data_IF_786685753447
#
_entry.id   IF_786685753447
#
_cell.length_a   1.000
_cell.length_b   1.000
_cell.length_c   1.000
_cell.angle_alpha   90.00
_cell.angle_beta   90.00
_cell.angle_gamma   90.00
#
_symmetry.space_group_name_H-M   'P 1'
#
loop_
_entity.id
_entity.type
_entity.pdbx_description
1 polymer ?
#
# COMPACT_ATOMS: atom_id res chain seq x y z
N UNK A 1 0.06 -1.07 -9.57
CA UNK A 1 1.14 -2.37 -8.79
C UNK A 1 1.36 -1.59 -7.14
N UNK A 2 0.49 -2.43 -6.45
CA UNK A 2 0.47 -2.12 -5.01
C UNK A 2 1.29 -2.84 -4.06
N UNK A 3 2.40 -2.83 -3.78
CA UNK A 3 3.28 -3.77 -3.01
C UNK A 3 4.21 -3.42 -1.67
N UNK A 4 5.07 -4.25 -1.12
CA UNK A 4 5.87 -3.68 -0.27
C UNK A 4 7.47 -3.48 -0.69
N UNK A 5 8.04 -2.57 -0.98
CA UNK A 5 9.12 -2.68 -2.08
C UNK A 5 9.66 -1.31 -1.97
N UNK A 6 10.92 -1.10 -2.91
CA UNK A 6 11.81 0.19 -2.57
C UNK A 6 12.34 0.97 -4.28
N UNK A 7 12.81 1.74 -4.31
CA UNK A 7 13.53 1.87 -5.63
C UNK A 7 14.79 0.81 -5.69
N UNK A 8 15.81 1.09 -6.79
CA UNK A 8 16.46 0.50 -7.00
C UNK A 8 17.70 1.20 -6.37
N UNK A 9 17.71 2.25 -5.72
CA UNK A 9 18.65 2.66 -4.70
C UNK A 9 18.62 1.94 -3.35
N UNK A 10 17.69 1.94 -2.98
CA UNK A 10 17.19 1.52 -1.79
C UNK A 10 17.05 -0.14 -1.46
N UNK A 11 16.98 -0.67 -2.90
CA UNK A 11 16.75 -1.89 -2.88
C UNK A 11 18.26 -2.78 -2.57
N UNK A 12 19.07 -1.74 -3.41
CA UNK A 12 20.36 -2.24 -3.22
C UNK A 12 21.86 -2.04 -2.41
N UNK A 13 20.91 -1.61 -1.42
CA UNK A 13 21.70 -0.51 -0.34
C UNK A 13 23.08 -1.34 0.45
N UNK A 14 24.28 -1.13 0.35
CA UNK A 14 25.00 -2.53 0.99
C UNK A 14 24.61 -3.31 2.72
N UNK A 15 23.73 -2.28 3.14
CA UNK A 15 23.57 -2.71 4.19
C UNK A 15 22.22 -4.35 4.19
N UNK A 16 21.69 -3.98 2.77
CA UNK A 16 20.58 -5.25 2.64
C UNK A 16 21.80 -6.48 1.69
N UNK A 17 22.68 -6.95 2.94
CA UNK A 17 23.68 -7.72 1.62
C UNK A 17 22.97 -9.11 1.86
N UNK A 18 22.34 -9.20 2.61
CA UNK A 18 21.22 -10.59 2.42
C UNK A 18 20.28 -10.34 1.92
N UNK A 19 19.67 -9.52 0.97
CA UNK A 19 18.70 -9.37 -0.18
C UNK A 19 17.63 -9.03 0.84
N UNK A 20 16.52 -9.51 0.11
CA UNK A 20 15.00 -9.11 0.60
C UNK A 20 13.90 -10.39 0.65
N UNK A 21 14.67 -12.07 0.77
CA UNK A 21 14.25 -12.73 0.54
C UNK A 21 13.13 -13.35 2.29
N UNK A 22 11.75 -13.72 2.40
CA UNK A 22 11.36 -14.06 3.00
C UNK A 22 10.47 -14.38 3.38
N UNK A 23 10.42 -15.73 4.44
CA UNK A 23 9.72 -16.87 4.10
C UNK A 23 8.58 -16.46 5.26
N UNK A 24 7.64 -17.12 5.17
CA UNK A 24 6.40 -17.10 6.21
C UNK A 24 5.78 -18.45 6.73
N UNK A 25 5.74 -18.80 8.09
CA UNK A 25 5.22 -20.20 8.18
C UNK A 25 4.50 -20.14 9.55
N UNK A 26 2.89 -20.26 9.79
CA UNK A 26 2.02 -19.92 10.61
C UNK A 26 2.41 -18.77 11.12
N UNK A 27 2.34 -17.80 10.54
CA UNK A 27 2.95 -16.45 10.81
C UNK A 27 4.02 -16.13 11.73
N UNK A 28 5.17 -16.79 11.46
CA UNK A 28 6.31 -16.34 12.02
C UNK A 28 7.32 -16.64 10.45
N UNK A 29 8.37 -15.36 10.51
CA UNK A 29 9.17 -15.39 9.65
C UNK A 29 10.32 -15.85 9.66
N UNK A 30 11.21 -15.89 8.72
CA UNK A 30 12.40 -16.60 8.58
C UNK A 30 13.00 -16.53 6.95
N UNK A 31 14.04 -16.65 6.90
CA UNK A 31 15.00 -16.55 5.43
C UNK A 31 15.35 -17.67 4.72
N UNK A 32 14.93 -19.04 5.61
CA UNK A 32 15.58 -19.91 4.71
C UNK A 32 13.91 -20.72 4.18
N UNK A 33 14.20 -20.97 2.33
CA UNK A 33 13.50 -21.54 1.69
C UNK A 33 12.99 -22.67 1.55
N UNK A 34 13.97 -23.84 1.89
CA UNK A 34 14.01 -24.94 2.15
C UNK A 34 13.61 -25.72 3.67
N UNK A 35 12.80 -24.96 4.39
CA UNK A 35 12.81 -25.17 5.26
C UNK A 35 11.27 -26.47 5.45
N UNK A 36 9.77 -25.73 4.66
CA UNK A 36 8.43 -26.19 4.89
C UNK A 36 8.34 -26.13 3.83
N UNK A 37 9.38 -26.44 2.83
CA UNK A 37 8.93 -26.47 0.98
C UNK A 37 6.97 -27.21 0.73
N UNK A 38 6.39 -26.27 -0.15
CA UNK A 38 5.53 -26.34 -0.49
C UNK A 38 4.02 -26.09 0.84
N UNK A 39 4.66 -25.10 2.03
CA UNK A 39 3.79 -25.41 3.07
C UNK A 39 4.00 -23.91 3.59
N UNK A 40 5.14 -23.21 3.32
CA UNK A 40 5.28 -21.66 3.64
C UNK A 40 5.44 -21.07 2.77
N UNK A 41 4.68 -19.52 2.86
CA UNK A 41 4.81 -18.96 1.80
C UNK A 41 6.33 -18.14 1.52
N UNK A 42 6.65 -17.67 0.27
CA UNK A 42 8.13 -17.40 -0.09
C UNK A 42 7.77 -16.13 -0.96
N UNK A 43 8.65 -14.99 -0.66
CA UNK A 43 8.36 -13.32 -1.02
C UNK A 43 9.57 -12.83 -0.70
N UNK A 44 9.06 -11.79 -1.74
CA UNK A 44 10.32 -10.80 -2.02
C UNK A 44 10.26 -8.88 -2.12
N UNK A 45 10.75 -8.16 -1.09
CA UNK A 45 10.33 -6.79 -1.62
C UNK A 45 10.36 -6.42 -3.17
N UNK A 46 9.22 -5.67 -3.67
CA UNK A 46 9.61 -5.58 -5.01
C UNK A 46 10.61 -4.27 -5.02
N UNK A 47 11.29 -4.72 -6.20
CA UNK A 47 11.85 -3.32 -6.90
C UNK A 47 11.58 -2.73 -8.05
N UNK A 48 10.87 -1.71 -7.33
CA UNK A 48 9.70 -0.68 -8.12
C UNK A 48 10.45 0.34 -9.59
N UNK A 49 11.92 0.74 -9.36
CA UNK A 49 12.89 0.59 -10.53
C UNK A 49 12.33 -0.32 -11.84
N UNK A 50 13.04 -1.24 -11.18
CA UNK A 50 13.14 -2.43 -12.24
C UNK A 50 11.72 -2.89 -12.82
N UNK A 51 10.82 -2.81 -11.80
CA UNK A 51 9.24 -2.71 -12.72
C UNK A 51 8.79 -1.78 -13.37
N UNK A 52 8.74 -0.50 -12.99
CA UNK A 52 8.84 0.51 -13.81
C UNK A 52 9.07 0.46 -15.19
N UNK A 53 10.98 0.16 -15.51
CA UNK A 53 11.86 0.07 -16.55
C UNK A 53 10.92 -1.20 -17.43
N UNK A 54 10.88 -2.32 -16.46
CA UNK A 54 10.28 -3.74 -17.57
C UNK A 54 9.03 -3.05 -18.18
N UNK A 55 8.10 -2.34 -17.81
CA UNK A 55 6.72 -1.88 -17.68
C UNK A 55 7.18 -0.82 -19.34
N UNK A 56 7.93 0.09 -19.45
CA UNK A 56 8.20 0.44 -20.46
C UNK A 56 8.71 -0.16 -21.40
N UNK A 57 9.36 -1.37 -21.68
CA UNK A 57 10.32 -1.84 -22.26
C UNK A 57 8.71 -2.79 -22.90
N UNK A 58 7.82 -3.49 -21.99
CA UNK A 58 6.88 -3.35 -22.79
C UNK A 58 5.93 -2.59 -23.30
N UNK A 59 6.01 -1.54 -23.60
CA UNK A 59 5.39 0.08 -23.82
C UNK A 59 4.31 0.26 -22.99
N UNK A 60 4.47 0.18 -21.83
CA UNK A 60 3.45 0.60 -20.65
C UNK A 60 4.09 2.17 -20.30
N UNK A 61 3.81 2.96 -20.40
CA UNK A 61 4.20 4.77 -20.18
C UNK A 61 3.89 4.77 -18.07
N UNK A 62 5.09 5.79 -17.55
CA UNK A 62 4.62 5.62 -16.91
C UNK A 62 3.50 6.86 -15.95
N UNK A 63 2.91 6.46 -15.32
CA UNK A 63 1.96 7.56 -14.98
C UNK A 63 1.97 8.41 -13.40
N UNK A 64 3.31 7.55 -12.95
CA UNK A 64 3.76 8.32 -10.93
C UNK A 64 3.39 7.08 -10.12
N UNK A 65 4.32 7.05 -9.37
CA UNK A 65 4.68 6.43 -8.43
C UNK A 65 4.55 7.23 -7.32
N UNK A 66 4.16 6.87 -5.78
CA UNK A 66 3.92 7.37 -4.77
C UNK A 66 3.72 6.29 -3.35
N UNK A 67 3.73 6.79 -2.36
CA UNK A 67 3.00 5.65 -1.16
C UNK A 67 1.84 5.56 -0.93
N UNK A 68 1.49 4.34 -0.46
CA UNK A 68 -0.24 4.05 -0.18
C UNK A 68 -0.38 4.74 0.65
N UNK A 69 0.00 5.18 1.32
CA UNK A 69 -0.70 6.54 2.43
C UNK A 69 -0.73 7.89 2.06
N UNK A 70 0.06 7.82 1.16
CA UNK A 70 -0.10 9.35 0.57
C UNK A 70 -1.37 8.95 -0.60
N UNK A 71 -1.21 7.96 -1.16
CA UNK A 71 -2.00 7.66 -2.41
C UNK A 71 -3.97 8.01 -1.80
N UNK A 72 -4.06 7.13 -0.57
CA UNK A 72 -5.20 6.56 -0.40
C UNK A 72 -5.30 8.06 0.55
N UNK A 73 -5.23 9.08 1.12
CA UNK A 73 -5.42 10.28 1.19
C UNK A 73 -5.65 11.08 0.17
N UNK A 74 -4.79 11.16 -0.72
CA UNK A 74 -5.20 11.91 -2.11
C UNK A 74 -6.66 11.51 -2.76
N UNK A 75 -7.20 10.26 -2.99
CA UNK A 75 -8.25 9.86 -3.13
C UNK A 75 -9.41 10.05 -2.17
N UNK A 76 -8.99 10.35 -0.19
CA UNK A 76 -9.99 11.01 -0.04
C UNK A 76 -10.45 10.49 1.55
N UNK A 77 -9.48 9.30 1.94
CA UNK A 77 -9.59 8.38 3.13
C UNK A 77 -9.48 8.94 4.21
N UNK A 78 -8.57 9.94 4.39
CA UNK A 78 -8.97 11.13 5.47
C UNK A 78 -10.07 11.86 5.59
N UNK A 79 -11.22 12.10 4.64
CA UNK A 79 -12.44 12.91 4.74
C UNK A 79 -13.24 11.55 5.32
N UNK A 80 -13.02 10.19 4.68
CA UNK A 80 -13.75 9.03 5.28
C UNK A 80 -13.72 8.96 6.64
N UNK A 81 -12.09 8.69 7.71
CA UNK A 81 -11.61 8.86 8.82
C UNK A 81 -12.04 9.79 9.80
N UNK A 82 -12.49 11.20 9.56
CA UNK A 82 -13.35 12.28 9.99
C UNK A 82 -14.80 12.45 9.88
N UNK A 83 -15.34 11.30 9.14
CA UNK A 83 -16.47 11.55 9.25
C UNK A 83 -17.13 10.39 10.09
N UNK A 84 -15.90 9.06 9.93
CA UNK A 84 -16.41 7.95 11.13
C UNK A 84 -16.26 8.70 12.95
N UNK A 85 -15.33 9.48 13.01
CA UNK A 85 -15.40 9.86 14.41
C UNK A 85 -16.28 11.12 14.62
N UNK A 86 -16.54 12.08 13.73
CA UNK A 86 -18.02 12.72 14.05
C UNK A 86 -19.20 12.07 13.75
N UNK A 87 -19.06 10.76 13.62
CA UNK A 87 -20.12 10.08 13.37
C UNK A 87 -20.44 9.34 15.27
N UNK A 88 -19.06 8.98 15.89
CA UNK A 88 -18.84 8.87 16.96
C UNK A 88 -19.06 9.52 17.95
N UNK A 89 -18.97 10.59 17.74
CA UNK A 89 -19.57 12.30 19.17
C UNK A 89 -20.81 12.67 19.12
N UNK A 90 -21.96 12.26 17.67
CA UNK A 90 -22.83 12.49 17.26
C UNK A 90 -23.91 11.60 17.93
N UNK A 91 -23.35 9.72 18.20
CA UNK A 91 -23.75 8.72 18.25
C UNK A 91 -23.54 8.64 20.44
N UNK A 92 -22.56 9.35 20.31
CA UNK A 92 -22.40 9.24 21.64
C UNK A 92 -23.70 10.41 22.83
N UNK A 93 -23.93 11.18 22.03
CA UNK A 93 -25.47 11.59 22.26
C UNK A 93 -26.83 11.11 22.13
N UNK A 94 -26.97 10.14 21.55
CA UNK A 94 -28.57 8.98 21.45
C UNK A 94 -27.54 7.59 21.87
N UNK A 95 -28.74 6.90 22.27
CA UNK A 95 -28.56 5.61 22.70
C UNK A 95 -27.71 4.96 21.42
N UNK A 96 -26.32 4.89 21.57
CA UNK A 96 -25.92 4.07 20.76
C UNK A 96 -25.44 2.61 21.41
N UNK A 97 -26.28 1.46 20.48
CA UNK A 97 -25.83 0.29 21.28
C UNK A 97 -24.39 0.14 21.35
N UNK A 98 -23.64 -0.71 22.22
CA UNK A 98 -22.63 -1.14 22.48
C UNK A 98 -21.69 -1.76 21.82
N UNK A 99 -22.59 -2.67 20.43
CA UNK A 99 -21.99 -3.16 19.57
C UNK A 99 -21.62 -1.98 18.28
N UNK A 100 -22.53 -1.14 18.19
CA UNK A 100 -22.17 0.04 17.12
C UNK A 100 -21.00 0.09 17.14
N UNK A 101 -20.87 1.14 18.26
CA UNK A 101 -19.31 1.54 18.97
C UNK A 101 -18.05 0.76 18.68
N UNK A 102 -18.03 -0.42 19.00
CA UNK A 102 -17.09 -1.46 18.38
C UNK A 102 -16.62 -1.45 17.19
N UNK A 103 -17.84 -1.66 15.99
CA UNK A 103 -17.64 -1.47 15.15
C UNK A 103 -17.20 -0.45 14.78
N UNK A 104 -17.80 0.82 14.79
CA UNK A 104 -17.30 1.62 14.10
C UNK A 104 -15.32 2.10 14.31
N UNK A 105 -15.15 1.53 16.05
CA UNK A 105 -13.51 1.78 16.36
C UNK A 105 -13.27 0.81 15.53
N UNK A 106 -13.54 -0.44 15.67
CA UNK A 106 -12.70 -1.73 14.12
C UNK A 106 -12.65 -1.07 12.70
N UNK A 107 -13.74 -0.24 12.21
CA UNK A 107 -13.56 0.04 10.92
C UNK A 107 -12.52 0.85 10.89
N UNK A 108 -12.62 1.89 11.60
CA UNK A 108 -11.44 3.26 12.40
C UNK A 108 -9.84 2.88 11.97
N UNK A 109 -10.00 1.54 12.99
CA UNK A 109 -8.72 0.96 13.33
C UNK A 109 -7.63 0.20 11.89
N UNK A 110 -9.26 -0.69 10.93
CA UNK A 110 -8.62 -0.99 10.03
C UNK A 110 -8.21 -0.02 9.08
N UNK A 111 -8.93 1.40 8.73
CA UNK A 111 -8.72 2.14 8.05
C UNK A 111 -7.25 3.27 8.29
N UNK A 112 -7.28 3.43 10.19
CA UNK A 112 -5.76 4.12 10.37
C UNK A 112 -4.56 2.59 9.93
N UNK A 113 -4.59 1.58 10.27
CA UNK A 113 -3.47 0.39 9.32
C UNK A 113 -3.13 0.59 7.75
N UNK A 114 -4.14 1.02 6.74
CA UNK A 114 -4.12 1.14 5.67
C UNK A 114 -3.12 2.63 5.08
N UNK A 115 -2.82 3.41 6.21
CA UNK A 115 -1.67 5.04 5.78
C UNK A 115 -0.47 5.20 6.86
N UNK A 116 -0.68 3.76 8.07
CA UNK A 116 -0.03 3.66 9.03
C UNK A 116 1.61 3.71 8.00
N UNK A 117 2.53 4.89 8.35
CA UNK A 117 3.99 4.70 7.49
C UNK A 117 4.91 3.46 8.11
N UNK A 118 5.04 3.05 8.78
CA UNK A 118 5.27 1.65 9.70
C UNK A 118 4.97 0.35 8.79
N UNK A 119 3.75 0.55 8.40
CA UNK A 119 2.85 -0.42 8.13
C UNK A 119 2.50 -0.90 6.63
N UNK A 120 1.71 -0.60 6.05
CA UNK A 120 0.69 -0.90 4.75
C UNK A 120 0.72 0.43 4.34
N UNK A 121 0.80 1.75 4.89
CA UNK A 121 1.08 3.21 4.42
C UNK A 121 2.25 2.44 3.83
N UNK A 122 3.11 2.67 4.07
CA UNK A 122 4.57 2.00 3.65
C UNK A 122 4.95 1.74 2.23
N UNK A 123 3.47 0.93 1.54
CA UNK A 123 3.85 0.04 0.69
C UNK A 123 3.75 1.64 -0.40
N UNK A 124 4.81 0.67 -2.17
CA UNK A 124 4.31 1.21 -3.06
C UNK A 124 3.52 1.41 -3.77
N UNK A 125 2.81 2.75 -4.84
CA UNK A 125 1.76 2.55 -5.70
C UNK A 125 2.43 3.10 -6.79
N UNK A 126 2.69 1.82 -7.71
CA UNK A 126 2.82 2.66 -9.31
C UNK A 126 2.17 2.45 -10.14
N UNK A 127 1.68 3.37 -11.18
CA UNK A 127 0.70 3.17 -11.83
C UNK A 127 1.37 3.49 -13.26
N UNK A 128 0.95 2.83 -13.93
CA UNK A 128 1.40 2.65 -15.80
C UNK A 128 0.23 2.70 -16.71
N UNK A 129 0.32 2.68 -17.71
CA UNK A 129 -0.66 2.96 -18.50
C UNK A 129 -0.85 2.79 -20.24
N UNK A 130 -1.25 2.39 -20.90
CA UNK A 130 -0.74 1.97 -22.19
C UNK A 130 -2.07 2.21 -23.42
N UNK A 131 -1.71 3.11 -24.38
CA UNK A 131 -2.81 3.27 -25.35
C UNK A 131 -4.15 4.24 -25.20
N UNK A 132 -3.55 5.65 -24.35
CA UNK A 132 -3.80 6.67 -23.87
C UNK A 132 -3.32 7.33 -24.59
N UNK A 133 -4.63 8.54 -25.29
CA UNK A 133 -4.46 9.42 -26.28
C UNK A 133 -3.27 10.82 -25.55
N UNK A 134 -3.00 11.52 -26.38
CA UNK A 134 -2.14 12.98 -25.58
C UNK A 134 -2.98 13.96 -24.49
N UNK A 135 -4.61 14.15 -24.54
CA UNK A 135 -5.55 14.66 -23.91
C UNK A 135 -6.21 13.40 -22.80
N UNK A 136 -5.73 12.16 -23.02
CA UNK A 136 -6.05 11.25 -21.49
C UNK A 136 -5.01 11.19 -20.67
N UNK A 137 -3.18 11.54 -21.26
CA UNK A 137 -2.89 11.05 -20.56
C UNK A 137 -2.30 12.79 -19.74
N UNK A 138 -2.75 13.92 -20.59
CA UNK A 138 -2.77 15.10 -19.55
C UNK A 138 -4.12 14.82 -18.07
N UNK A 139 -5.07 14.10 -17.99
CA UNK A 139 -5.79 13.93 -17.24
C UNK A 139 -4.78 13.63 -15.72
N UNK A 140 -4.58 14.29 -14.56
CA UNK A 140 -4.49 13.88 -13.58
C UNK A 140 -4.80 13.12 -13.01
N UNK A 141 -4.36 11.96 -12.34
CA UNK A 141 -5.06 11.13 -11.56
C UNK A 141 -5.26 11.70 -9.76
N UNK A 142 -6.43 11.70 -9.00
CA UNK A 142 -6.44 12.37 -7.97
C UNK A 142 -5.75 11.55 -6.75
N UNK A 143 -5.05 10.19 -6.85
CA UNK A 143 -4.39 9.93 -6.21
C UNK A 143 -3.06 10.00 -6.14
N UNK A 144 -2.70 10.15 -7.38
CA UNK A 144 -1.26 10.66 -7.62
C UNK A 144 -0.75 12.61 -7.42
N UNK A 145 -1.90 13.22 -7.44
CA UNK A 145 -2.10 14.52 -7.17
C UNK A 145 -1.48 14.90 -5.61
N UNK A 146 -0.43 15.52 -5.40
CA UNK A 146 -0.24 15.93 -3.86
C UNK A 146 -1.05 17.52 -3.26
#
# INVERSE_FOLDING_TARGET
>A
TIDYGYSAERYYLPARHQGTLQCYYQHRHHDDPYWNVGQQDITAHVNFTALERQGELCGLQKVGFTKQALFLMALGLGNRLTALSAFDEVRGQAIATGKDVLTIMQRRQVLHQLIDPMGLGGFGVLVQSKGLTEEEGKIELKGLVG
#
